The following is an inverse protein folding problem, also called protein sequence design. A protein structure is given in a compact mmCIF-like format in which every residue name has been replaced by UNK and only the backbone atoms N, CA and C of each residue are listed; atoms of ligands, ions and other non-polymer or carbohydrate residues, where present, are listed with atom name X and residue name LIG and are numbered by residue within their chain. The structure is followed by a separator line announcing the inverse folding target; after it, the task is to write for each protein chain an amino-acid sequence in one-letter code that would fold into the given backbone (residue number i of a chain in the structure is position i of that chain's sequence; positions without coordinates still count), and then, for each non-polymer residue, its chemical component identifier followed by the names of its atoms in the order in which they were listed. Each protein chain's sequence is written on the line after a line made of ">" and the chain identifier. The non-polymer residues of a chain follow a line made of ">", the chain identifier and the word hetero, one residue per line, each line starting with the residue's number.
data_IF_546899408067
#
_entry.id   IF_546899408067
#
_cell.length_a   1.000
_cell.length_b   1.000
_cell.length_c   1.000
_cell.angle_alpha   90.00
_cell.angle_beta   90.00
_cell.angle_gamma   90.00
#
_symmetry.space_group_name_H-M   'P 1'
#
loop_
_entity.id
_entity.type
_entity.pdbx_description
1 polymer ?
#
# COMPACT_ATOMS: atom_id res chain seq x y z
N UNK A 1 -18.16 -11.18 5.08
CA UNK A 1 -17.96 -9.68 4.22
C UNK A 1 -17.19 -9.10 4.87
N UNK A 2 -15.24 -9.23 4.55
CA UNK A 2 -14.74 -8.55 5.15
C UNK A 2 -14.50 -7.19 5.19
N UNK A 3 -14.94 -6.84 6.56
CA UNK A 3 -14.76 -5.20 6.51
C UNK A 3 -13.41 -4.27 5.64
N UNK A 4 -12.52 -4.76 5.59
CA UNK A 4 -11.40 -4.36 4.47
C UNK A 4 -11.73 -4.04 3.24
N UNK A 5 -12.25 -4.88 2.53
CA UNK A 5 -13.06 -4.17 1.56
C UNK A 5 -13.74 -3.21 1.25
N UNK A 6 -14.27 -2.88 1.94
CA UNK A 6 -15.05 -1.43 2.40
C UNK A 6 -14.08 -0.13 2.18
N UNK A 7 -13.32 -0.46 2.95
CA UNK A 7 -12.04 0.71 3.77
C UNK A 7 -10.74 0.49 2.41
N UNK A 8 -10.79 -0.08 1.44
CA UNK A 8 -9.75 -0.26 0.83
C UNK A 8 -10.18 0.04 -0.86
N UNK A 9 -12.10 0.09 -0.96
CA UNK A 9 -12.18 0.73 -2.34
C UNK A 9 -12.26 2.36 -2.49
N UNK A 10 -12.36 3.28 -1.40
CA UNK A 10 -11.86 4.90 -1.83
C UNK A 10 -10.30 5.11 -2.10
N UNK A 11 -9.51 4.44 -1.30
CA UNK A 11 -7.94 4.36 -1.58
C UNK A 11 -7.78 3.64 -3.13
N UNK A 12 -8.31 2.90 -3.24
CA UNK A 12 -7.96 2.63 -4.77
C UNK A 12 -8.16 3.06 -5.53
N UNK A 13 -9.68 3.73 -5.58
CA UNK A 13 -10.06 4.73 -6.45
C UNK A 13 -9.31 5.88 -6.40
N UNK A 14 -9.10 6.24 -5.36
CA UNK A 14 -8.31 7.68 -5.22
C UNK A 14 -7.19 7.61 -5.98
N UNK A 15 -6.23 6.58 -5.57
CA UNK A 15 -4.59 6.20 -6.34
C UNK A 15 -5.09 5.72 -7.98
N UNK A 16 -5.63 5.12 -8.81
CA UNK A 16 -6.77 4.86 -10.26
C UNK A 16 -7.04 5.89 -10.30
N UNK A 17 -7.93 6.90 -10.19
CA UNK A 17 -8.37 8.49 -10.54
C UNK A 17 -7.06 9.13 -10.67
N UNK A 18 -5.74 9.17 -9.78
CA UNK A 18 -4.78 9.81 -10.02
C UNK A 18 -3.84 9.71 -11.13
N UNK A 19 -3.56 8.08 -11.15
CA UNK A 19 -2.94 7.16 -11.89
C UNK A 19 -2.93 7.30 -13.32
N UNK A 20 -4.62 7.50 -13.97
CA UNK A 20 -5.67 7.87 -15.17
C UNK A 20 -5.08 9.37 -15.34
N UNK A 21 -5.12 10.03 -14.41
CA UNK A 21 -5.21 11.73 -14.48
C UNK A 21 -3.42 11.95 -15.31
N UNK A 22 -2.36 11.00 -14.46
CA UNK A 22 -1.50 11.37 -14.95
C UNK A 22 -0.86 10.29 -15.81
N UNK A 23 -1.31 9.43 -16.49
CA UNK A 23 -1.33 8.84 -17.46
C UNK A 23 -0.15 7.42 -17.05
N UNK A 24 -0.54 7.01 -15.81
CA UNK A 24 0.62 6.28 -15.01
C UNK A 24 -0.46 4.99 -14.83
N UNK A 25 -1.32 4.20 -15.29
CA UNK A 25 -1.91 3.73 -14.84
C UNK A 25 -1.77 2.11 -14.50
N UNK A 26 -0.20 1.88 -15.61
CA UNK A 26 0.20 0.84 -16.27
C UNK A 26 0.97 0.56 -14.86
N UNK A 27 2.09 2.01 -14.30
CA UNK A 27 2.98 2.42 -13.49
C UNK A 27 2.63 2.01 -12.18
N UNK A 28 1.10 2.61 -12.19
CA UNK A 28 0.99 2.61 -10.97
C UNK A 28 0.14 0.82 -10.38
N UNK A 29 -0.47 0.14 -11.51
CA UNK A 29 -0.73 -1.29 -11.38
C UNK A 29 0.56 -2.12 -10.78
N UNK A 30 1.33 -1.69 -11.30
CA UNK A 30 2.75 -2.74 -10.79
C UNK A 30 3.23 -2.25 -9.73
N UNK A 31 2.96 -0.53 -9.04
CA UNK A 31 3.32 -0.10 -7.76
C UNK A 31 2.49 -1.10 -6.81
N UNK A 32 0.87 -1.07 -7.29
CA UNK A 32 -0.07 -1.49 -6.26
C UNK A 32 0.82 -3.77 -6.19
N UNK A 33 0.71 -3.84 -7.37
CA UNK A 33 0.67 -5.60 -7.53
C UNK A 33 2.48 -5.55 -6.49
N UNK A 34 3.30 -4.73 -6.87
CA UNK A 34 4.13 -5.35 -5.65
C UNK A 34 4.18 -4.85 -4.67
N UNK A 35 3.63 -4.20 -3.98
CA UNK A 35 3.58 -3.84 -2.77
C UNK A 35 2.53 -4.93 -2.08
N UNK A 36 1.71 -5.48 -3.09
CA UNK A 36 0.49 -6.70 -2.47
C UNK A 36 1.53 -7.73 -2.58
N UNK A 37 2.23 -7.84 -3.20
CA UNK A 37 3.37 -9.24 -3.35
C UNK A 37 4.10 -8.63 -1.84
N UNK A 38 4.47 -7.45 -1.48
CA UNK A 38 5.87 -7.35 -0.34
C UNK A 38 5.04 -7.71 0.65
N UNK A 39 3.55 -7.57 0.93
CA UNK A 39 2.62 -7.60 2.11
C UNK A 39 2.33 -9.02 2.28
N UNK A 40 2.11 -9.85 1.27
CA UNK A 40 1.91 -11.78 0.96
C UNK A 40 3.27 -11.58 1.81
N UNK A 41 4.37 -11.16 1.82
CA UNK A 41 5.49 -12.02 2.13
C UNK A 41 5.35 -12.15 3.82
N UNK A 42 5.98 -13.22 4.44
CA UNK A 42 5.70 -14.04 5.32
C UNK A 42 6.59 -12.76 6.70
N UNK A 43 7.67 -12.22 6.34
CA UNK A 43 8.12 -11.31 7.33
C UNK A 43 7.72 -10.11 7.06
N UNK A 44 7.03 -9.81 6.17
CA UNK A 44 6.22 -8.42 6.06
C UNK A 44 4.93 -8.29 6.95
N UNK A 45 4.52 -10.03 6.95
CA UNK A 45 3.36 -10.13 7.34
C UNK A 45 3.15 -9.99 8.83
N UNK A 46 4.48 -10.56 9.62
CA UNK A 46 5.18 -10.58 10.65
C UNK A 46 5.57 -9.31 11.39
N UNK A 47 5.73 -8.42 10.56
CA UNK A 47 6.42 -6.97 10.68
C UNK A 47 5.05 -6.15 10.80
N UNK A 48 4.11 -6.12 10.40
CA UNK A 48 2.45 -5.76 9.98
C UNK A 48 1.74 -6.32 10.73
N UNK A 49 1.99 -7.45 11.82
CA UNK A 49 1.71 -7.89 13.15
C UNK A 49 2.21 -7.44 14.09
N UNK A 50 3.33 -6.85 14.01
CA UNK A 50 3.96 -6.47 14.98
C UNK A 50 3.85 -4.87 15.56
N UNK A 51 4.62 -5.23 16.82
CA UNK A 51 3.99 -3.66 17.25
C UNK A 51 4.98 -2.44 17.27
N UNK A 52 4.95 -2.52 15.96
CA UNK A 52 6.04 -1.33 15.47
C UNK A 52 5.14 0.03 15.04
N UNK A 53 5.64 0.57 15.36
CA UNK A 53 5.18 2.93 14.89
C UNK A 53 4.71 2.66 13.51
N UNK A 54 3.59 3.05 13.27
CA UNK A 54 3.10 3.09 11.96
C UNK A 54 4.18 4.07 10.61
N UNK A 55 4.75 4.70 11.10
CA UNK A 55 5.54 5.95 10.72
C UNK A 55 7.14 4.51 10.52
N UNK A 56 7.81 4.14 11.24
CA UNK A 56 8.37 2.94 10.99
C UNK A 56 8.44 1.91 10.06
N UNK A 57 7.21 1.63 10.08
CA UNK A 57 6.45 0.62 9.53
C UNK A 57 5.91 0.96 7.66
N UNK A 58 5.76 2.12 7.51
CA UNK A 58 5.43 3.03 6.26
C UNK A 58 6.87 3.23 6.06
N UNK A 59 8.35 3.65 6.73
CA UNK A 59 9.63 3.49 5.83
C UNK A 59 10.21 2.37 5.61
N UNK A 60 9.62 1.52 6.60
CA UNK A 60 10.22 -0.13 6.14
C UNK A 60 9.94 -0.21 4.64
N UNK A 61 8.39 0.34 4.52
CA UNK A 61 7.95 -0.36 3.46
C UNK A 61 8.09 0.11 2.47
N UNK A 62 8.39 1.09 2.39
CA UNK A 62 8.87 2.11 1.48
C UNK A 62 10.29 1.79 1.24
N UNK A 63 11.21 1.31 1.56
CA UNK A 63 12.40 1.43 1.27
C UNK A 63 12.39 0.09 1.05
N UNK A 64 11.49 -1.05 1.12
CA UNK A 64 11.59 -2.54 0.39
C UNK A 64 10.94 -2.20 -0.93
N UNK A 65 10.02 -1.14 -1.24
CA UNK A 65 9.84 -0.64 -2.39
C UNK A 65 10.54 -0.19 -2.75
N UNK A 66 11.16 0.62 -2.68
CA UNK A 66 12.64 1.42 -3.16
C UNK A 66 12.12 2.37 -3.92
N UNK A 67 12.45 2.57 -4.92
CA UNK A 67 12.14 3.47 -5.93
C UNK A 67 11.23 2.84 -7.36
N UNK A 68 10.39 2.17 -7.10
CA UNK A 68 8.88 1.25 -7.57
C UNK A 68 8.16 2.40 -7.15
N UNK A 69 8.19 2.67 -5.55
CA UNK A 69 7.18 3.74 -5.45
C UNK A 69 7.24 5.10 -5.28
N UNK A 70 6.09 6.08 -6.70
CA UNK A 70 6.65 7.79 -6.41
C UNK A 70 5.80 7.57 -5.29
N UNK A 71 6.28 9.18 -5.21
CA UNK A 71 6.12 10.16 -4.27
C UNK A 71 4.48 10.02 -3.79
N UNK A 72 3.34 9.99 -4.58
CA UNK A 72 2.06 9.69 -4.62
C UNK A 72 1.49 7.94 -3.70
N UNK A 73 2.75 7.57 -4.06
CA UNK A 73 2.46 5.60 -3.81
C UNK A 73 2.85 5.69 -2.61
N UNK A 74 4.21 6.79 -1.68
CA UNK A 74 4.83 6.21 -0.53
C UNK A 74 3.90 7.00 0.34
N UNK A 75 2.71 8.25 -0.21
CA UNK A 75 1.93 8.87 1.05
C UNK A 75 0.95 7.44 0.94
N UNK A 76 0.11 7.20 -0.20
CA UNK A 76 -0.40 6.37 0.33
C UNK A 76 -0.84 5.07 1.26
N UNK A 77 0.66 4.67 1.20
CA UNK A 77 1.09 3.42 1.91
C UNK A 77 1.23 4.36 3.24
N UNK A 78 1.68 5.60 3.49
CA UNK A 78 2.36 6.34 5.24
C UNK A 78 0.59 6.26 5.74
N UNK A 79 -0.46 6.95 5.31
CA UNK A 79 -1.66 6.79 5.15
C UNK A 79 -2.51 5.34 5.28
N UNK A 80 -2.37 4.49 4.92
CA UNK A 80 -2.33 2.99 5.17
C UNK A 80 -1.70 2.41 6.10
N UNK A 81 -0.66 2.86 6.46
CA UNK A 81 0.36 2.48 7.94
C UNK A 81 -0.28 3.69 9.11
N UNK A 82 -0.68 4.87 8.87
CA UNK A 82 -1.19 5.29 10.27
C UNK A 82 -2.78 4.67 10.62
N UNK A 83 -3.13 4.36 9.68
CA UNK A 83 -4.61 3.80 9.85
C UNK A 83 -4.27 1.97 10.21
N UNK A 84 -3.20 1.15 10.47
CA UNK A 84 -3.35 -0.30 10.46
C UNK A 84 -4.00 -0.71 9.66
N UNK A 85 -3.93 0.08 8.31
CA UNK A 85 -4.57 -1.22 7.06
C UNK A 85 -3.61 -1.59 6.43
N UNK A 86 -2.50 -1.15 6.44
CA UNK A 86 -1.20 -1.89 5.42
C UNK A 86 -1.69 -3.56 5.25
N UNK A 87 -2.32 -4.21 6.27
CA UNK A 87 -3.10 -5.40 5.77
C UNK A 87 -3.76 -5.71 4.45
N UNK A 88 -4.48 -4.66 4.14
CA UNK A 88 -5.54 -4.81 3.48
C UNK A 88 -5.23 -4.06 1.90
N UNK A 89 -4.19 -3.95 1.75
CA UNK A 89 -3.47 -3.82 1.06
C UNK A 89 -3.35 -4.93 -0.69
N UNK A 90 -3.55 -6.77 -0.09
CA UNK A 90 -3.80 -6.99 -1.15
C UNK A 90 -5.40 -6.94 -1.32
N UNK A 91 -5.89 -6.60 -0.80
CA UNK A 91 -8.03 -6.39 -1.32
C UNK A 91 -8.05 -5.05 -1.90
N UNK A 92 -6.89 -4.60 -1.77
CA UNK A 92 -6.64 -3.07 -3.06
C UNK A 92 -6.24 -3.12 -4.31
N UNK A 93 -5.44 -4.16 -4.54
CA UNK A 93 -5.28 -5.08 -6.08
C UNK A 93 -6.59 -5.27 -6.35
#
# INVERSE_FOLDING_TARGET
>A
MSEFVTVARPYAKAAFDFAVEHQGVDRWQDMLAFAAEVTKNEHMAELLSGAIAPETLAESFIAVCGEQLDDNGQNLIRVMAENGRLKVLPDVL
#
